data_IF_348331806077
#
_entry.id   IF_348331806077
#
_cell.length_a   1.000
_cell.length_b   1.000
_cell.length_c   1.000
_cell.angle_alpha   90.00
_cell.angle_beta   90.00
_cell.angle_gamma   90.00
#
_symmetry.space_group_name_H-M   'P 1'
#
loop_
_entity.id
_entity.type
_entity.pdbx_description
1 polymer ?
#
# COMPACT_ATOMS: atom_id res chain seq x y z
N UNK A 1 -35.31 50.95 -50.96
CA UNK A 1 -35.14 50.10 -49.74
C UNK A 1 -34.81 48.88 -49.90
N UNK A 2 -33.66 48.54 -49.49
CA UNK A 2 -32.79 47.39 -49.86
C UNK A 2 -32.81 46.58 -48.59
N UNK A 3 -33.53 45.16 -48.35
CA UNK A 3 -33.77 44.59 -46.89
C UNK A 3 -32.42 43.55 -47.13
N UNK A 4 -31.21 43.80 -46.75
CA UNK A 4 -30.24 42.20 -46.45
C UNK A 4 -30.40 41.36 -45.62
N UNK A 5 -30.62 39.85 -46.43
CA UNK A 5 -31.06 38.91 -45.71
C UNK A 5 -29.73 38.63 -45.08
N UNK A 6 -29.65 38.05 -43.95
CA UNK A 6 -28.30 38.16 -43.44
C UNK A 6 -28.53 36.29 -42.99
N UNK A 7 -27.76 35.15 -43.70
CA UNK A 7 -27.28 34.30 -43.53
C UNK A 7 -26.99 33.92 -42.61
N UNK A 8 -27.21 33.48 -41.05
CA UNK A 8 -26.89 32.94 -40.24
C UNK A 8 -26.48 31.56 -40.72
N UNK A 9 -24.81 31.25 -40.88
CA UNK A 9 -24.10 29.87 -40.74
C UNK A 9 -24.17 29.46 -39.66
N UNK A 10 -25.04 28.12 -39.23
CA UNK A 10 -24.58 26.92 -37.80
C UNK A 10 -23.46 26.13 -38.35
N UNK A 11 -22.25 26.74 -37.81
CA UNK A 11 -21.30 25.94 -37.05
C UNK A 11 -21.69 24.89 -36.34
N UNK A 12 -21.94 23.79 -36.55
CA UNK A 12 -22.18 22.45 -35.71
C UNK A 12 -20.88 21.84 -35.11
N UNK A 13 -20.12 22.32 -34.42
CA UNK A 13 -19.63 21.52 -33.75
C UNK A 13 -19.27 20.33 -33.22
N UNK A 14 -18.95 19.17 -34.26
CA UNK A 14 -18.85 17.81 -34.15
C UNK A 14 -18.22 17.37 -32.69
N UNK A 15 -18.40 17.59 -31.55
CA UNK A 15 -17.46 16.63 -30.24
C UNK A 15 -17.10 15.34 -30.64
N UNK A 16 -16.33 15.11 -30.94
CA UNK A 16 -15.76 13.52 -30.88
C UNK A 16 -16.23 13.04 -29.57
N UNK A 17 -16.85 11.89 -29.58
CA UNK A 17 -17.53 10.70 -28.71
C UNK A 17 -16.54 9.39 -29.23
N UNK A 18 -15.00 9.89 -28.39
CA UNK A 18 -13.97 8.99 -27.94
C UNK A 18 -14.16 8.22 -27.29
N UNK A 19 -15.22 7.53 -26.24
CA UNK A 19 -14.86 6.35 -25.58
C UNK A 19 -13.93 5.32 -25.68
N UNK A 20 -12.71 5.27 -25.72
CA UNK A 20 -12.34 4.77 -25.93
C UNK A 20 -12.36 3.03 -24.64
N UNK A 21 -12.79 2.39 -25.15
CA UNK A 21 -13.11 1.58 -24.24
C UNK A 21 -11.84 0.85 -23.90
N UNK A 22 -11.42 0.71 -22.75
CA UNK A 22 -9.85 0.29 -21.82
C UNK A 22 -9.73 -1.25 -22.79
N UNK A 23 -8.69 -1.72 -22.96
CA UNK A 23 -8.23 -2.96 -23.27
C UNK A 23 -8.62 -3.87 -21.91
N UNK A 24 -8.65 -4.90 -22.35
CA UNK A 24 -8.28 -6.37 -21.38
C UNK A 24 -7.40 -6.13 -20.31
N UNK A 25 -6.48 -5.41 -21.02
CA UNK A 25 -4.69 -5.69 -20.37
C UNK A 25 -4.32 -4.59 -19.50
N UNK A 26 -5.38 -3.45 -20.16
CA UNK A 26 -5.30 -2.13 -19.33
C UNK A 26 -5.93 -2.61 -17.86
N UNK A 27 -7.52 -2.84 -17.90
CA UNK A 27 -8.13 -3.39 -17.21
C UNK A 27 -7.54 -4.49 -16.17
N UNK A 28 -6.77 -5.28 -16.43
CA UNK A 28 -5.98 -6.09 -15.76
C UNK A 28 -4.78 -5.61 -14.97
N UNK A 29 -3.68 -4.79 -15.53
CA UNK A 29 -3.23 -3.86 -14.78
C UNK A 29 -3.68 -2.59 -13.69
N UNK A 30 -4.82 -2.14 -14.08
CA UNK A 30 -5.70 -1.63 -13.02
C UNK A 30 -5.90 -2.20 -11.87
N UNK A 31 -6.75 -2.91 -12.09
CA UNK A 31 -7.09 -4.49 -11.04
C UNK A 31 -5.63 -4.72 -10.31
N UNK A 32 -5.04 -5.06 -10.95
CA UNK A 32 -3.26 -5.53 -10.01
C UNK A 32 -3.37 -4.16 -9.00
N UNK A 33 -2.98 -2.95 -9.72
CA UNK A 33 -2.29 -2.16 -9.01
C UNK A 33 -3.56 -1.62 -8.11
N UNK A 34 -4.64 -1.68 -8.14
CA UNK A 34 -6.04 -1.58 -6.60
C UNK A 34 -5.49 -2.46 -6.00
N UNK A 35 -5.06 -3.71 -5.94
CA UNK A 35 -5.07 -4.91 -5.26
C UNK A 35 -3.34 -4.87 -4.66
N UNK A 36 -2.96 -4.26 -5.12
CA UNK A 36 -1.54 -4.08 -4.45
C UNK A 36 -1.44 -3.12 -3.02
N UNK A 37 -2.27 -1.64 -4.07
CA UNK A 37 -2.64 -0.56 -2.49
C UNK A 37 -3.21 -0.99 -1.54
N UNK A 38 -4.52 -1.89 -1.81
CA UNK A 38 -5.17 -2.32 -0.88
C UNK A 38 -4.09 -2.95 0.43
N UNK A 39 -3.43 -4.08 -0.21
CA UNK A 39 -2.25 -4.67 0.66
C UNK A 39 -1.65 -3.86 1.55
N UNK A 40 -0.82 -2.56 0.96
CA UNK A 40 -0.28 -1.58 1.34
C UNK A 40 -1.40 -0.77 2.55
N UNK A 41 -2.46 -0.37 2.06
CA UNK A 41 -3.22 0.51 2.78
C UNK A 41 -3.73 -0.56 3.98
N UNK A 42 -4.00 -1.82 4.30
CA UNK A 42 -4.57 -2.85 5.11
C UNK A 42 -2.97 -2.97 6.12
N UNK A 43 -1.97 -3.17 5.70
CA UNK A 43 -0.81 -3.04 6.33
C UNK A 43 -0.55 -1.60 7.54
N UNK A 44 -0.45 -0.71 6.53
CA UNK A 44 -0.37 0.64 7.28
C UNK A 44 -1.53 0.81 8.15
N UNK A 45 -3.13 0.68 7.88
CA UNK A 45 -4.02 0.84 9.21
C UNK A 45 -3.60 -0.46 10.29
N UNK A 46 -3.56 -1.59 10.20
CA UNK A 46 -3.52 -2.40 11.13
C UNK A 46 -1.64 -2.22 12.16
N UNK A 47 -0.49 -1.81 11.30
CA UNK A 47 0.41 -1.36 12.24
C UNK A 47 0.98 -0.37 12.52
N UNK A 48 -0.05 1.12 12.04
CA UNK A 48 0.06 2.47 12.65
C UNK A 48 -1.01 3.20 12.85
N UNK A 49 -1.86 2.65 12.96
CA UNK A 49 -3.32 3.71 12.92
C UNK A 49 -4.17 4.52 14.14
N UNK A 50 -3.09 4.08 15.16
CA UNK A 50 -2.87 5.16 16.47
C UNK A 50 -1.57 6.14 16.10
N UNK A 51 -0.48 5.86 15.46
CA UNK A 51 0.01 6.77 14.88
C UNK A 51 -0.15 8.16 14.13
N UNK A 52 0.54 9.13 14.05
CA UNK A 52 0.65 10.32 13.52
C UNK A 52 0.72 10.25 11.53
N UNK A 53 0.64 11.19 10.90
CA UNK A 53 0.27 10.90 9.41
C UNK A 53 1.36 10.23 9.04
N UNK A 54 2.39 10.99 9.76
CA UNK A 54 3.80 11.09 9.82
C UNK A 54 4.79 9.43 9.60
N UNK A 55 3.92 8.90 10.92
CA UNK A 55 3.99 7.58 11.28
C UNK A 55 3.78 5.82 10.39
N UNK A 56 2.20 6.59 10.32
CA UNK A 56 1.69 5.58 8.94
C UNK A 56 2.70 5.69 7.69
N UNK A 57 2.91 7.38 7.15
CA UNK A 57 4.02 6.96 5.86
C UNK A 57 5.14 6.17 6.18
N UNK A 58 5.71 6.15 7.43
CA UNK A 58 7.09 5.31 7.76
C UNK A 58 6.46 4.08 8.02
N UNK A 59 6.02 3.43 8.28
CA UNK A 59 5.24 2.13 8.20
C UNK A 59 4.98 1.48 6.78
N UNK A 60 4.32 2.54 5.37
CA UNK A 60 4.04 2.16 4.30
C UNK A 60 5.39 1.83 3.50
N UNK A 61 6.28 2.96 4.03
CA UNK A 61 7.87 3.06 3.22
C UNK A 61 8.01 1.92 3.63
N UNK A 62 8.28 1.33 4.39
CA UNK A 62 9.36 0.22 5.09
C UNK A 62 8.72 -0.54 3.89
N UNK A 63 7.45 -1.16 3.89
CA UNK A 63 6.48 -2.14 2.53
C UNK A 63 7.55 -1.67 1.24
N UNK A 64 7.35 -0.22 0.53
CA UNK A 64 7.67 -0.44 -0.27
C UNK A 64 9.50 -0.18 -0.31
N UNK A 65 9.87 -0.04 0.39
CA UNK A 65 11.89 -0.24 0.58
C UNK A 65 11.98 -1.57 -0.02
N UNK A 66 11.45 -2.40 1.09
CA UNK A 66 11.35 -3.50 1.07
C UNK A 66 11.09 -4.52 -0.70
N UNK A 67 10.41 -4.07 -1.07
CA UNK A 67 9.70 -4.29 -2.69
C UNK A 67 10.81 -3.67 -3.69
N UNK A 68 11.42 -2.93 -3.51
CA UNK A 68 12.50 -2.53 -4.22
C UNK A 68 13.56 -2.71 -3.90
N UNK A 69 14.02 -3.81 -2.42
CA UNK A 69 15.34 -4.74 -2.04
C UNK A 69 15.12 -6.28 -2.90
N UNK A 70 16.15 -6.34 -3.39
CA UNK A 70 16.52 -7.56 -3.80
C UNK A 70 16.27 -9.27 -2.97
N UNK A 71 16.59 -8.92 -1.47
CA UNK A 71 15.99 -9.70 -0.38
C UNK A 71 14.97 -10.04 -0.20
N UNK A 72 13.77 -9.18 -0.31
CA UNK A 72 11.99 -9.55 -0.29
C UNK A 72 11.46 -9.70 -1.36
N UNK A 73 10.18 -10.18 -1.82
CA UNK A 73 9.83 -9.95 -2.51
C UNK A 73 9.43 -8.42 -3.43
N UNK A 74 8.69 -8.75 -4.87
CA UNK A 74 8.88 -7.86 -5.00
C UNK A 74 7.06 -6.74 -5.52
N UNK A 75 6.47 -7.87 -4.80
CA UNK A 75 4.95 -6.81 -4.60
C UNK A 75 5.00 -6.71 -3.40
N UNK A 76 3.57 -5.61 -3.02
CA UNK A 76 3.29 -5.27 -1.89
C UNK A 76 2.84 -6.35 -0.82
N UNK A 77 1.61 -6.91 -1.83
CA UNK A 77 0.70 -7.84 -1.36
C UNK A 77 2.39 -9.39 -0.47
N UNK A 78 3.15 -8.98 -1.54
CA UNK A 78 3.73 -10.51 -1.10
C UNK A 78 4.84 -9.78 0.14
N UNK A 79 4.98 -8.71 -0.06
CA UNK A 79 5.59 -8.47 1.33
C UNK A 79 5.19 -8.49 2.77
N UNK A 80 3.51 -7.54 1.82
CA UNK A 80 2.78 -7.86 3.39
C UNK A 80 2.26 -9.17 4.02
N UNK A 81 1.99 -9.94 3.02
CA UNK A 81 1.62 -11.70 3.59
C UNK A 81 3.03 -12.36 3.70
N UNK A 82 4.52 -11.41 3.62
CA UNK A 82 5.13 -12.45 3.83
C UNK A 82 5.49 -13.42 5.20
N UNK A 83 5.81 -14.89 5.09
CA UNK A 83 5.63 -15.48 6.18
C UNK A 83 5.34 -17.47 5.54
N UNK A 84 5.90 -18.37 6.42
CA UNK A 84 5.83 -19.45 6.56
C UNK A 84 4.14 -19.80 6.56
N UNK A 85 4.06 -21.08 5.56
CA UNK A 85 3.05 -21.03 5.28
C UNK A 85 2.60 -22.87 5.12
N UNK A 86 1.78 -23.50 5.35
CA UNK A 86 1.25 -24.82 5.93
C UNK A 86 -0.04 -25.19 4.55
N UNK A 87 -0.36 -26.84 4.44
CA UNK A 87 -1.42 -26.89 3.96
C UNK A 87 -2.50 -26.62 4.51
N UNK A 88 -3.51 -26.42 4.31
CA UNK A 88 -4.84 -26.59 4.81
C UNK A 88 -5.53 -27.64 5.00
N UNK A 89 -6.14 -28.25 6.25
CA UNK A 89 -6.54 -29.28 6.67
C UNK A 89 -7.71 -29.80 5.43
N UNK A 90 -8.79 -28.81 5.79
CA UNK A 90 -9.78 -28.25 4.37
C UNK A 90 -9.56 -29.08 3.05
N UNK A 91 -8.57 -28.46 2.81
CA UNK A 91 -8.08 -28.78 1.07
C UNK A 91 -6.54 -28.20 1.02
N UNK A 92 -5.68 -29.45 1.13
CA UNK A 92 -4.75 -29.62 1.30
C UNK A 92 -3.70 -28.93 0.01
N UNK A 93 -4.17 -28.47 -1.19
CA UNK A 93 -3.84 -27.54 -2.14
C UNK A 93 -3.77 -26.28 -2.03
N UNK A 94 -4.61 -25.85 -0.96
CA UNK A 94 -4.37 -24.44 -0.78
C UNK A 94 -3.69 -24.11 0.79
N UNK A 95 -3.11 -23.27 0.48
CA UNK A 95 -1.87 -23.01 1.54
C UNK A 95 -2.03 -21.73 2.65
N UNK A 96 -2.21 -22.27 3.47
CA UNK A 96 -2.49 -20.78 4.85
C UNK A 96 -1.41 -20.63 5.92
N UNK A 97 -1.22 -19.22 5.97
CA UNK A 97 -0.63 -18.82 7.07
C UNK A 97 -0.10 -19.74 8.23
N UNK A 98 0.90 -19.98 8.61
CA UNK A 98 1.32 -20.63 10.10
C UNK A 98 1.08 -19.31 10.88
N UNK A 99 -0.20 -19.83 12.07
CA UNK A 99 -0.34 -18.32 12.68
C UNK A 99 1.24 -17.68 14.03
N UNK A 100 1.26 -16.63 14.02
CA UNK A 100 1.80 -15.51 15.03
C UNK A 100 3.44 -15.90 14.31
N UNK A 101 3.70 -16.34 12.66
CA UNK A 101 4.78 -16.16 12.22
C UNK A 101 5.05 -15.58 10.87
N UNK A 102 4.63 -14.53 11.02
CA UNK A 102 3.94 -13.81 9.46
C UNK A 102 4.79 -12.44 10.05
N UNK A 103 5.50 -12.02 9.16
CA UNK A 103 6.93 -10.83 8.97
C UNK A 103 5.36 -9.46 9.59
N UNK A 104 4.22 -8.81 9.02
CA UNK A 104 3.02 -8.53 9.91
C UNK A 104 2.42 -9.55 10.59
N UNK A 105 2.08 -9.09 11.88
CA UNK A 105 1.40 -9.90 13.32
C UNK A 105 0.21 -9.84 12.65
N UNK A 106 -0.63 -9.09 12.09
CA UNK A 106 -1.89 -8.88 11.64
C UNK A 106 -2.01 -9.95 10.76
N UNK A 107 -1.76 -10.14 9.99
CA UNK A 107 -1.90 -11.10 8.63
C UNK A 107 -2.34 -12.86 9.51
N UNK A 108 -1.88 -12.77 10.29
CA UNK A 108 -1.40 -14.15 10.88
C UNK A 108 -2.24 -14.53 12.26
N UNK A 109 -2.58 -13.71 12.91
CA UNK A 109 -2.54 -13.65 14.47
C UNK A 109 -4.01 -14.82 14.88
N UNK A 110 -4.78 -14.91 13.48
CA UNK A 110 -6.05 -15.37 13.76
C UNK A 110 -7.36 -14.90 14.11
N UNK A 111 -7.12 -13.73 13.99
CA UNK A 111 -8.24 -12.22 14.18
C UNK A 111 -9.00 -12.06 12.92
N UNK A 112 -10.17 -11.50 13.02
CA UNK A 112 -10.36 -10.68 11.58
C UNK A 112 -9.87 -9.88 11.38
N UNK A 113 -9.37 -9.39 10.10
CA UNK A 113 -8.64 -8.13 9.39
C UNK A 113 -10.08 -7.43 8.61
N UNK A 114 -11.27 -7.36 9.05
CA UNK A 114 -12.24 -6.31 8.80
C UNK A 114 -11.53 -5.06 9.25
N UNK A 115 -11.97 -3.96 8.73
CA UNK A 115 -11.33 -2.65 8.89
C UNK A 115 -13.04 -2.49 9.88
N UNK A 116 -12.80 -2.06 10.88
CA UNK A 116 -14.10 -1.37 12.18
C UNK A 116 -14.62 -0.55 11.42
N UNK A 117 -16.19 -0.34 11.35
CA UNK A 117 -17.27 0.81 10.98
C UNK A 117 -17.00 1.81 11.27
N UNK A 118 -16.33 1.88 12.93
CA UNK A 118 -16.48 2.97 13.65
C UNK A 118 -14.72 3.97 13.30
N UNK A 119 -14.03 3.04 12.35
CA UNK A 119 -12.35 3.29 12.30
C UNK A 119 -12.27 4.00 10.53
N UNK A 120 -13.26 3.33 9.96
CA UNK A 120 -13.30 4.19 8.15
C UNK A 120 -12.62 5.34 8.20
N UNK A 121 -12.53 6.59 8.86
CA UNK A 121 -11.68 7.42 8.61
C UNK A 121 -10.31 7.37 8.79
N UNK A 122 -9.97 6.91 9.41
CA UNK A 122 -8.52 5.95 10.02
C UNK A 122 -7.98 5.71 8.33
N UNK A 123 -8.83 4.63 8.06
CA UNK A 123 -8.43 3.44 7.00
C UNK A 123 -8.76 4.26 5.73
N UNK A 124 -9.68 5.43 5.46
CA UNK A 124 -9.23 6.14 4.73
C UNK A 124 -8.13 7.42 4.32
N UNK A 125 -7.69 7.14 5.76
CA UNK A 125 -6.28 8.11 5.40
C UNK A 125 -5.02 7.26 5.04
N UNK A 126 -5.14 5.66 5.49
CA UNK A 126 -3.86 4.59 4.98
C UNK A 126 -4.45 4.30 3.88
N UNK A 127 -5.56 4.66 3.26
CA UNK A 127 -5.60 4.38 2.04
C UNK A 127 -5.23 5.45 0.89
N UNK A 128 -5.12 6.45 1.02
CA UNK A 128 -4.70 8.00 0.45
C UNK A 128 -2.93 7.90 0.74
N UNK A 129 -2.45 7.57 1.74
CA UNK A 129 -1.32 7.09 1.84
C UNK A 129 -0.59 5.86 1.20
N UNK A 130 -1.55 4.86 0.90
CA UNK A 130 -0.87 4.06 -0.24
C UNK A 130 -0.80 4.07 -1.36
N UNK A 131 -1.74 5.10 -1.40
CA UNK A 131 -2.02 5.85 -3.08
C UNK A 131 -0.60 6.21 -3.56
N UNK A 132 -0.77 7.56 -2.26
CA UNK A 132 0.66 8.17 -2.73
C UNK A 132 2.10 7.37 -2.82
N UNK A 133 2.07 6.76 -1.64
CA UNK A 133 3.43 6.06 -1.48
C UNK A 133 3.65 4.91 -3.26
N UNK A 134 2.43 4.29 -3.30
CA UNK A 134 2.54 3.48 -4.87
C UNK A 134 2.52 4.20 -6.02
N UNK A 135 2.16 5.43 -6.07
CA UNK A 135 2.68 6.30 -7.12
C UNK A 135 3.40 6.83 -7.27
N UNK A 136 4.94 6.91 -6.29
CA UNK A 136 5.57 7.67 -5.73
C UNK A 136 5.86 9.11 -5.39
N UNK A 137 4.28 9.42 -4.73
CA UNK A 137 4.43 10.86 -4.64
C UNK A 137 4.94 10.99 -3.06
N UNK A 138 5.40 10.12 -2.35
CA UNK A 138 5.83 10.69 -1.07
C UNK A 138 7.48 10.03 -1.38
N UNK A 139 8.62 11.10 -0.74
CA UNK A 139 9.89 10.94 -0.23
C UNK A 139 9.93 9.88 0.44
N UNK A 140 11.19 9.48 0.66
CA UNK A 140 11.18 8.35 1.49
C UNK A 140 12.10 9.00 2.70
N UNK A 141 10.74 9.20 4.29
CA UNK A 141 11.15 9.86 5.44
C UNK A 141 12.01 9.04 6.05
N UNK A 142 12.54 7.66 5.89
CA UNK A 142 12.76 6.57 6.52
C UNK A 142 14.35 6.04 6.24
N UNK A 143 15.00 7.18 5.41
CA UNK A 143 16.42 7.11 4.71
C UNK A 143 16.80 5.54 4.41
N UNK A 144 15.85 4.43 3.78
CA UNK A 144 16.01 3.46 3.09
C UNK A 144 15.62 2.48 4.12
N UNK A 145 14.57 2.32 4.95
CA UNK A 145 14.55 1.73 6.25
C UNK A 145 13.81 0.35 5.43
N UNK A 146 13.94 -1.04 6.49
CA UNK A 146 13.54 -2.16 5.70
C UNK A 146 12.51 -2.88 6.75
N UNK A 147 13.38 -2.20 8.40
CA UNK A 147 12.55 -2.83 9.60
C UNK A 147 12.47 -2.01 10.61
N UNK A 148 11.68 -2.20 11.20
CA UNK A 148 10.76 -1.11 12.17
C UNK A 148 10.59 -1.98 13.96
N UNK A 149 10.95 -1.28 14.87
CA UNK A 149 9.86 -1.71 16.27
C UNK A 149 9.76 -0.55 16.88
N UNK A 150 8.41 -0.57 17.99
CA UNK A 150 8.38 -0.08 18.56
C UNK A 150 9.30 0.03 20.03
N UNK A 151 9.42 1.71 20.34
CA UNK A 151 10.34 2.20 20.92
C UNK A 151 10.03 1.70 22.20
N UNK A 152 9.24 0.50 22.99
CA UNK A 152 9.45 0.04 23.97
C UNK A 152 9.63 -1.26 23.97
N UNK A 153 10.48 -1.70 22.99
CA UNK A 153 10.66 -3.27 22.77
C UNK A 153 11.89 -2.88 22.15
N UNK A 154 12.90 -3.90 22.74
CA UNK A 154 14.57 -3.81 21.75
C UNK A 154 14.47 -5.27 21.57
N UNK A 155 14.49 -5.37 20.17
CA UNK A 155 14.17 -6.75 19.42
C UNK A 155 15.81 -7.20 19.18
N UNK A 156 16.18 -8.23 19.05
CA UNK A 156 17.47 -9.24 19.19
C UNK A 156 18.69 -8.30 17.53
N UNK A 157 17.50 -8.13 16.30
CA UNK A 157 18.17 -7.79 15.03
C UNK A 157 18.20 -6.63 15.37
N UNK A 158 17.76 -5.81 16.22
CA UNK A 158 18.48 -3.85 16.08
C UNK A 158 19.89 -3.95 15.88
N UNK A 159 20.60 -4.58 17.07
CA UNK A 159 22.10 -4.58 16.63
C UNK A 159 23.09 -5.19 15.75
N UNK A 160 22.28 -5.83 14.49
CA UNK A 160 22.45 -5.91 13.20
C UNK A 160 22.26 -5.42 11.99
N UNK A 161 21.61 -3.62 12.22
CA UNK A 161 21.03 -2.72 11.55
C UNK A 161 21.18 -2.06 11.90
N UNK A 162 21.75 -0.49 10.65
CA UNK A 162 21.58 0.83 11.12
C UNK A 162 20.50 1.26 11.57
N UNK A 163 19.89 2.16 12.51
CA UNK A 163 19.24 2.69 13.15
C UNK A 163 19.05 3.95 11.88
N UNK A 164 18.15 4.18 11.64
CA UNK A 164 17.54 5.71 10.55
C UNK A 164 17.54 6.45 11.34
N UNK A 165 16.02 6.51 11.79
CA UNK A 165 15.11 7.43 12.37
C UNK A 165 14.05 6.92 13.20
N UNK A 166 13.74 8.16 14.13
CA UNK A 166 12.96 7.50 14.63
C UNK A 166 11.78 8.60 14.35
N UNK A 167 10.36 7.74 14.47
CA UNK A 167 9.33 8.83 13.84
C UNK A 167 8.06 8.20 14.97
N UNK A 168 7.42 8.99 15.81
CA UNK A 168 6.67 9.08 16.48
C UNK A 168 6.96 7.40 17.68
N UNK A 169 5.98 6.81 17.77
CA UNK A 169 6.74 5.28 18.62
C UNK A 169 7.52 4.04 18.01
N UNK A 170 7.71 4.19 16.75
CA UNK A 170 8.36 3.15 15.84
C UNK A 170 10.10 4.10 15.56
N UNK A 171 11.20 3.11 15.96
CA UNK A 171 12.58 3.18 15.56
C UNK A 171 12.21 2.42 14.17
N UNK A 172 12.98 3.23 13.35
CA UNK A 172 13.64 2.90 11.84
C UNK A 172 14.71 1.88 11.76
N UNK A 173 15.33 0.77 10.94
CA UNK A 173 16.51 0.34 10.78
C UNK A 173 16.77 0.04 9.09
N UNK A 174 17.60 0.58 8.58
CA UNK A 174 18.29 -0.15 7.41
C UNK A 174 19.24 -1.47 7.45
N UNK A 175 18.56 -2.20 6.73
CA UNK A 175 19.46 -3.48 6.55
C UNK A 175 20.73 -3.22 5.42
N UNK A 176 21.94 -2.79 6.00
CA UNK A 176 22.98 -2.72 4.54
C UNK A 176 23.55 -3.71 4.24
N UNK A 177 23.76 -5.31 4.67
CA UNK A 177 24.53 -6.52 3.84
C UNK A 177 24.24 -7.11 4.72
#
# INVERSE_FOLDING_TARGET
MIKQLVLGVAVLAMIPSGSKSASIAEAGEFHTALTEQVCLANNIYWEARNQTEEGMIGVGLVVRNRVNDNRFPHSYCEVVHQGPTRPSWKNPNNRIPVKHRCQFSWYCDGRSDDIRANELDIYTIASDIAHRIYSGDITDITNGATHYHADYVIPAWAATKIRTVKIDNHIFYRWEF
#
